data_IF_609896188608
#
_entry.id   IF_609896188608
#
_cell.length_a   1.000
_cell.length_b   1.000
_cell.length_c   1.000
_cell.angle_alpha   90.00
_cell.angle_beta   90.00
_cell.angle_gamma   90.00
#
_symmetry.space_group_name_H-M   'P 1'
#
loop_
_entity.id
_entity.type
_entity.pdbx_description
1 polymer ?
#
# COMPACT_ATOMS: atom_id res chain seq x y z
N UNK A 1 8.36 5.50 -17.40
CA UNK A 1 6.94 6.16 -17.08
C UNK A 1 7.15 6.47 -15.14
N UNK A 2 6.16 7.61 -14.28
CA UNK A 2 6.57 8.16 -13.20
C UNK A 2 5.54 6.75 -12.36
N UNK A 3 6.68 6.67 -10.92
CA UNK A 3 6.06 6.19 -10.06
C UNK A 3 4.61 6.46 -9.42
N UNK A 4 3.79 5.62 -9.20
CA UNK A 4 2.13 5.59 -8.65
C UNK A 4 2.11 4.82 -7.78
N UNK A 5 0.88 4.87 -6.40
CA UNK A 5 0.71 4.11 -5.91
C UNK A 5 -1.28 4.15 -5.30
N UNK A 6 -1.32 2.46 -5.15
CA UNK A 6 -2.74 2.44 -4.84
C UNK A 6 -3.11 2.35 -3.26
N UNK A 7 -3.35 2.79 -2.58
CA UNK A 7 -3.67 1.94 -1.44
C UNK A 7 -5.46 2.52 -0.70
N UNK A 8 -6.11 1.71 -0.65
CA UNK A 8 -7.21 1.72 -0.70
C UNK A 8 -7.78 1.57 0.79
N UNK A 9 -6.97 0.82 1.98
CA UNK A 9 -7.76 0.71 3.18
C UNK A 9 -7.67 2.06 4.34
N UNK A 10 -7.19 3.21 3.56
CA UNK A 10 -7.27 4.71 4.33
C UNK A 10 -8.99 4.97 3.72
N UNK A 11 -9.27 5.05 2.59
CA UNK A 11 -9.81 5.29 1.86
C UNK A 11 -11.46 4.33 2.45
N UNK A 12 -11.33 3.50 2.74
CA UNK A 12 -12.15 2.73 3.43
C UNK A 12 -12.30 2.93 5.00
N UNK A 13 -11.57 3.42 5.25
CA UNK A 13 -11.76 4.18 7.09
C UNK A 13 -12.62 5.21 7.18
N UNK A 14 -12.12 5.99 6.35
CA UNK A 14 -12.80 7.49 5.99
C UNK A 14 -14.84 6.99 5.49
N UNK A 15 -14.55 6.02 5.08
CA UNK A 15 -16.43 5.56 4.49
C UNK A 15 -16.73 5.11 6.15
N UNK A 16 -16.12 4.50 6.62
CA UNK A 16 -16.54 3.58 7.96
C UNK A 16 -16.72 4.87 8.73
N UNK A 17 -15.99 5.80 8.86
CA UNK A 17 -16.23 7.02 9.93
C UNK A 17 -17.51 8.33 9.50
N UNK A 18 -17.29 8.40 8.03
CA UNK A 18 -18.30 9.03 7.85
C UNK A 18 -20.04 7.99 7.78
N UNK A 19 -20.42 6.61 7.28
CA UNK A 19 -21.21 5.93 7.90
C UNK A 19 -21.81 6.24 9.40
N UNK A 20 -20.84 6.23 10.34
CA UNK A 20 -20.96 6.62 11.85
C UNK A 20 -21.01 7.92 12.18
N UNK A 21 -20.74 8.42 11.78
CA UNK A 21 -20.92 10.32 11.94
C UNK A 21 -22.22 10.85 11.15
N UNK A 22 -22.40 10.10 9.95
CA UNK A 22 -24.15 10.65 8.96
C UNK A 22 -25.50 9.40 10.18
N UNK A 23 -24.71 8.60 10.77
CA UNK A 23 -25.85 7.43 11.18
C UNK A 23 -26.74 6.83 9.88
N UNK A 24 -25.70 6.29 9.29
CA UNK A 24 -26.24 5.49 7.82
C UNK A 24 -25.33 4.16 7.95
N UNK A 25 -25.59 3.23 7.15
CA UNK A 25 -24.54 2.24 6.69
C UNK A 25 -24.06 2.26 5.33
N UNK A 26 -23.48 1.03 5.52
CA UNK A 26 -22.45 1.07 4.18
C UNK A 26 -23.44 0.65 2.64
N UNK A 27 -24.48 -0.09 2.76
CA UNK A 27 -25.43 0.17 1.36
C UNK A 27 -26.45 1.69 0.80
N UNK A 28 -26.09 2.63 1.54
CA UNK A 28 -26.64 4.14 1.50
C UNK A 28 -25.54 4.58 1.11
N UNK A 29 -24.50 3.89 0.81
CA UNK A 29 -23.41 4.72 -0.52
C UNK A 29 -24.51 4.77 -1.97
N UNK A 30 -24.45 6.40 -2.56
CA UNK A 30 -24.50 5.99 -3.50
C UNK A 30 -23.49 6.62 -4.68
N UNK A 31 -23.06 5.50 -5.56
CA UNK A 31 -21.30 5.73 -6.31
C UNK A 31 -22.22 6.97 -7.57
N UNK A 32 -21.84 7.76 -8.15
CA UNK A 32 -22.56 8.53 -9.46
C UNK A 32 -21.49 8.18 -10.69
N UNK A 33 -20.27 7.77 -10.51
CA UNK A 33 -19.33 7.61 -11.12
C UNK A 33 -19.05 5.93 -11.37
N UNK A 34 -18.52 5.66 -12.68
CA UNK A 34 -17.83 4.24 -12.80
C UNK A 34 -16.93 3.83 -11.85
N UNK A 35 -15.87 4.55 -11.63
CA UNK A 35 -14.83 4.43 -10.80
C UNK A 35 -15.52 4.32 -9.30
N UNK A 36 -16.23 4.77 -9.09
CA UNK A 36 -17.08 4.69 -7.42
C UNK A 36 -17.72 3.84 -7.62
N UNK A 37 -18.33 3.10 -8.42
CA UNK A 37 -19.49 2.24 -8.67
C UNK A 37 -18.31 0.78 -8.65
N UNK A 38 -17.07 1.11 -8.77
CA UNK A 38 -15.74 -0.12 -9.49
C UNK A 38 -16.09 0.00 -7.93
N UNK A 39 -15.30 1.00 -7.52
CA UNK A 39 -14.65 0.84 -5.81
C UNK A 39 -15.34 0.41 -4.95
N UNK A 40 -16.91 0.60 -4.80
CA UNK A 40 -17.47 0.15 -3.68
C UNK A 40 -18.23 -1.28 -4.03
N UNK A 41 -18.27 -1.24 -4.95
CA UNK A 41 -19.06 -2.95 -4.90
C UNK A 41 -17.97 -4.35 -5.08
N UNK A 42 -16.35 -3.88 -5.85
CA UNK A 42 -15.31 -4.73 -6.02
C UNK A 42 -14.36 -4.56 -4.87
N UNK A 43 -14.27 -3.84 -4.03
CA UNK A 43 -13.37 -3.48 -3.09
C UNK A 43 -14.21 -3.22 -1.68
N UNK A 44 -14.77 -2.06 -1.62
CA UNK A 44 -15.48 -1.38 0.13
C UNK A 44 -16.09 -2.25 0.92
N UNK A 45 -17.17 -3.11 -0.36
CA UNK A 45 -18.57 -3.96 0.29
C UNK A 45 -17.82 -5.20 0.92
N UNK A 46 -16.39 -5.59 0.47
CA UNK A 46 -16.10 -7.20 0.07
C UNK A 46 -15.19 -6.59 1.14
N UNK A 47 -14.08 -5.60 1.36
CA UNK A 47 -13.35 -5.43 2.86
C UNK A 47 -13.50 -5.11 3.78
N UNK A 48 -14.71 -4.19 3.53
CA UNK A 48 -15.42 -3.03 5.24
C UNK A 48 -14.94 -4.38 6.36
N UNK A 49 -15.68 -5.23 6.51
CA UNK A 49 -15.10 -6.06 7.35
C UNK A 49 -13.80 -6.13 8.09
N UNK A 50 -13.14 -6.49 7.37
CA UNK A 50 -11.71 -6.78 6.76
C UNK A 50 -11.04 -5.15 7.66
N UNK A 51 -11.45 -3.98 6.83
CA UNK A 51 -10.63 -2.78 7.15
C UNK A 51 -10.99 -2.27 8.79
N UNK A 52 -12.42 -2.80 9.12
CA UNK A 52 -13.03 -2.36 10.35
C UNK A 52 -12.09 -3.29 11.85
N UNK A 53 -11.12 -4.96 11.16
CA UNK A 53 -10.71 -5.26 11.82
C UNK A 53 -8.74 -4.64 11.76
N UNK A 54 -8.67 -4.09 10.79
CA UNK A 54 -7.34 -3.69 11.28
C UNK A 54 -6.78 -2.71 11.94
N UNK A 55 -5.75 -2.78 13.09
CA UNK A 55 -5.43 -2.19 14.14
C UNK A 55 -4.32 -1.29 13.68
N UNK A 56 -4.24 -0.84 12.47
CA UNK A 56 -3.24 -0.55 12.15
C UNK A 56 -4.09 1.19 10.96
N UNK A 57 -5.13 0.86 11.34
CA UNK A 57 -6.12 2.10 10.80
C UNK A 57 -6.68 2.77 11.90
N UNK A 58 -6.60 4.13 12.01
CA UNK A 58 -7.12 4.89 12.91
C UNK A 58 -7.84 6.25 12.37
N UNK A 59 -8.69 6.70 12.52
CA UNK A 59 -10.18 7.39 11.72
C UNK A 59 -10.59 8.21 12.71
N UNK A 60 -10.65 9.70 12.18
CA UNK A 60 -11.45 10.37 13.49
C UNK A 60 -12.92 11.02 11.71
N UNK A 61 -13.95 11.56 12.79
CA UNK A 61 -15.23 12.47 11.95
C UNK A 61 -15.28 13.77 12.98
N UNK A 62 -15.52 15.15 12.12
CA UNK A 62 -15.63 16.12 12.61
C UNK A 62 -16.33 16.82 12.21
N UNK A 63 -17.66 17.82 12.36
CA UNK A 63 -18.03 19.11 12.06
C UNK A 63 -16.95 20.18 11.94
N UNK A 64 -15.55 20.03 12.38
CA UNK A 64 -14.54 21.27 12.59
C UNK A 64 -13.40 20.59 11.80
N UNK A 65 -13.14 21.03 10.79
CA UNK A 65 -11.56 21.03 10.01
C UNK A 65 -10.24 21.16 10.42
N UNK A 66 -10.47 22.05 11.13
CA UNK A 66 -9.19 22.43 12.31
C UNK A 66 -8.67 20.73 12.94
N UNK A 67 -9.68 19.97 13.75
CA UNK A 67 -9.36 18.66 14.39
C UNK A 67 -8.99 17.82 13.37
N UNK A 68 -9.89 17.71 11.96
CA UNK A 68 -9.24 16.85 10.67
C UNK A 68 -7.83 16.90 10.97
N UNK A 69 -7.66 19.01 10.61
CA UNK A 69 -6.52 18.62 9.64
C UNK A 69 -4.88 18.86 11.18
N UNK A 70 -5.51 18.78 12.75
CA UNK A 70 -4.91 18.73 13.52
C UNK A 70 -4.54 17.03 14.24
N UNK A 71 -5.26 16.21 13.79
CA UNK A 71 -5.30 14.72 13.69
C UNK A 71 -4.25 14.14 12.46
N UNK A 72 -4.49 14.92 11.06
CA UNK A 72 -3.13 14.52 9.98
C UNK A 72 -1.77 14.91 10.32
N UNK A 73 -2.06 16.02 10.98
CA UNK A 73 -0.61 16.88 11.26
C UNK A 73 0.12 16.20 12.39
N UNK A 74 -0.17 15.77 13.28
CA UNK A 74 0.16 14.83 14.74
C UNK A 74 0.36 13.45 14.20
N UNK A 75 -0.18 12.77 12.89
CA UNK A 75 0.22 11.69 12.26
C UNK A 75 1.09 11.80 11.19
N UNK A 76 1.81 12.74 11.44
CA UNK A 76 2.69 12.91 10.56
C UNK A 76 2.29 13.60 9.04
N UNK A 77 1.26 13.66 8.51
CA UNK A 77 0.78 13.73 7.48
C UNK A 77 0.57 15.22 7.34
N UNK A 78 0.43 16.15 5.73
CA UNK A 78 0.58 17.59 5.19
C UNK A 78 -0.16 17.98 4.27
N UNK A 79 -0.91 17.05 3.84
CA UNK A 79 -2.90 17.32 3.51
C UNK A 79 -3.23 18.02 4.32
N UNK A 80 -4.36 19.02 4.15
CA UNK A 80 -5.39 19.44 4.62
C UNK A 80 -6.65 19.60 3.59
N UNK A 81 -7.65 19.42 4.71
CA UNK A 81 -8.85 19.89 3.93
C UNK A 81 -9.11 21.81 4.35
N UNK A 82 -9.66 21.71 3.19
CA UNK A 82 -9.92 23.21 3.11
C UNK A 82 -11.25 23.78 4.14
N UNK A 83 -11.51 25.12 4.29
CA UNK A 83 -12.66 25.33 5.18
C UNK A 83 -14.10 24.86 4.76
N UNK A 84 -15.21 24.59 5.73
CA UNK A 84 -16.07 24.00 5.22
C UNK A 84 -16.97 25.27 4.77
N UNK A 85 -18.00 25.23 4.17
CA UNK A 85 -19.03 26.25 3.30
C UNK A 85 -20.07 26.22 4.73
N UNK A 86 -19.51 27.51 4.65
CA UNK A 86 -20.74 28.10 5.85
C UNK A 86 -22.28 28.27 5.90
N UNK A 87 -22.55 28.15 4.57
CA UNK A 87 -24.02 27.87 3.97
C UNK A 87 -25.00 26.07 4.14
N UNK A 88 -23.59 25.40 4.18
CA UNK A 88 -24.08 23.77 4.80
C UNK A 88 -24.00 23.35 5.54
N UNK A 89 -24.77 22.33 6.07
CA UNK A 89 -23.95 21.18 7.41
C UNK A 89 -22.74 20.33 6.64
N UNK A 90 -22.13 20.53 7.45
CA UNK A 90 -20.67 19.63 6.45
C UNK A 90 -19.91 18.82 7.57
N UNK A 91 -19.18 17.94 7.24
CA UNK A 91 -18.48 17.05 8.35
C UNK A 91 -17.01 16.87 7.73
N UNK A 92 -15.84 16.65 8.45
CA UNK A 92 -14.98 16.24 7.31
C UNK A 92 -14.62 14.73 8.39
N UNK A 93 -14.35 13.84 7.46
CA UNK A 93 -13.40 12.66 7.95
C UNK A 93 -11.69 12.77 7.41
N UNK A 94 -10.90 12.07 8.09
CA UNK A 94 -9.56 11.64 8.29
C UNK A 94 -9.25 10.00 8.49
N UNK A 95 -8.64 9.25 7.93
CA UNK A 95 -7.92 8.01 8.17
C UNK A 95 -6.70 7.96 7.65
N UNK A 96 -5.96 7.44 8.88
CA UNK A 96 -4.42 6.83 8.45
C UNK A 96 -4.43 5.54 8.88
N UNK A 97 -3.40 5.00 7.63
CA UNK A 97 -3.07 3.66 7.74
C UNK A 97 -1.52 3.77 7.89
N UNK A 98 -0.98 2.88 9.10
CA UNK A 98 0.47 3.37 9.53
C UNK A 98 0.48 1.36 9.15
N UNK A 99 1.05 1.10 8.28
CA UNK A 99 1.46 -0.82 8.33
C UNK A 99 3.26 -0.69 8.35
N UNK A 100 3.64 -1.51 9.13
CA UNK A 100 4.84 -1.79 9.40
C UNK A 100 5.33 -3.60 9.28
N UNK A 101 6.22 -3.26 8.17
CA UNK A 101 6.74 -4.44 7.67
C UNK A 101 8.49 -4.64 8.10
N UNK A 102 8.74 -6.00 9.36
CA UNK A 102 10.12 -5.99 9.22
C UNK A 102 10.51 -7.08 8.53
N UNK A 103 11.57 -7.31 7.93
CA UNK A 103 12.13 -8.52 7.45
C UNK A 103 12.44 -9.67 8.27
N UNK A 104 12.44 -10.96 7.89
CA UNK A 104 12.40 -11.91 9.06
C UNK A 104 14.08 -12.17 9.20
N UNK A 105 14.86 -12.00 8.35
CA UNK A 105 15.95 -11.10 8.51
C UNK A 105 16.89 -10.27 8.10
N UNK A 106 16.97 -9.21 8.66
CA UNK A 106 17.75 -7.69 8.09
C UNK A 106 18.64 -8.98 6.84
N UNK A 107 18.44 -7.35 6.05
CA UNK A 107 19.40 -7.54 4.51
C UNK A 107 20.49 -7.18 4.75
N UNK A 108 21.28 -7.21 3.51
CA UNK A 108 22.94 -6.45 3.46
C UNK A 108 22.50 -5.37 2.08
N UNK A 109 22.87 -4.22 2.89
CA UNK A 109 23.45 -3.23 2.15
C UNK A 109 24.20 -3.59 0.79
N UNK A 110 23.64 -2.96 -0.49
CA UNK A 110 24.29 -3.22 -2.05
C UNK A 110 23.64 -2.09 -2.63
N UNK A 111 24.14 -2.34 -3.97
CA UNK A 111 23.58 -1.01 -5.18
C UNK A 111 23.51 -1.76 -6.24
N UNK A 112 22.81 -1.52 -7.17
CA UNK A 112 22.47 -1.55 -8.43
C UNK A 112 22.80 -0.88 -9.38
N UNK A 113 22.87 -0.96 -11.16
CA UNK A 113 23.49 -0.33 -11.98
C UNK A 113 24.96 0.69 -11.60
N UNK A 114 25.73 -0.26 -11.89
CA UNK A 114 26.90 0.45 -11.46
C UNK A 114 27.35 1.34 -10.13
N UNK A 115 26.77 1.04 -9.03
CA UNK A 115 27.00 1.53 -7.91
C UNK A 115 25.77 2.66 -7.93
N UNK A 116 24.90 2.91 -8.79
CA UNK A 116 24.31 4.56 -9.16
C UNK A 116 23.20 4.60 -8.07
N UNK A 117 22.27 3.17 -7.99
CA UNK A 117 21.04 3.39 -6.79
C UNK A 117 21.19 2.48 -5.58
N UNK A 118 21.18 3.02 -4.51
CA UNK A 118 21.56 2.09 -3.44
C UNK A 118 19.74 0.97 -3.27
N UNK A 119 20.53 -0.29 -2.90
CA UNK A 119 19.81 -1.30 -3.01
C UNK A 119 20.08 -2.06 -1.59
N UNK A 120 18.92 -3.35 -1.08
CA UNK A 120 19.38 -4.69 -0.13
C UNK A 120 18.78 -5.88 -1.20
N UNK A 121 20.33 -6.73 -0.48
CA UNK A 121 20.34 -8.19 -0.45
C UNK A 121 19.84 -8.71 0.48
N UNK A 122 18.93 -9.60 0.15
CA UNK A 122 18.35 -10.60 1.29
C UNK A 122 18.60 -11.96 0.49
N UNK A 123 18.87 -12.90 1.77
CA UNK A 123 19.70 -14.10 1.79
C UNK A 123 18.24 -15.37 2.13
N UNK A 124 17.51 -14.49 2.57
CA UNK A 124 16.72 -15.17 3.59
C UNK A 124 15.84 -14.32 4.01
N UNK A 125 14.41 -15.23 4.26
CA UNK A 125 12.96 -14.70 4.16
C UNK A 125 12.75 -14.61 2.38
N UNK A 126 12.80 -15.12 1.51
CA UNK A 126 12.38 -14.61 0.23
C UNK A 126 11.85 -16.44 -0.48
N UNK A 127 10.81 -15.83 -1.68
CA UNK A 127 10.50 -16.57 -2.41
C UNK A 127 10.48 -16.45 -3.67
N UNK A 128 10.36 -17.37 -4.67
CA UNK A 128 10.15 -16.69 -5.91
C UNK A 128 9.15 -17.61 -6.55
N UNK A 129 8.57 -16.77 -7.71
CA UNK A 129 7.50 -17.64 -8.06
C UNK A 129 7.34 -17.14 -9.82
N UNK A 130 7.22 -17.91 -10.78
CA UNK A 130 6.55 -17.27 -12.12
C UNK A 130 5.41 -17.52 -12.48
N UNK A 131 4.81 -16.66 -13.38
CA UNK A 131 2.75 -16.43 -13.33
C UNK A 131 2.94 -16.02 -14.74
N UNK A 132 2.33 -17.03 -15.42
CA UNK A 132 2.40 -16.42 -17.15
C UNK A 132 1.61 -15.29 -17.75
N UNK A 133 1.10 -15.10 -16.27
CA UNK A 133 0.81 -13.23 -16.35
C UNK A 133 1.82 -12.28 -16.22
N UNK A 134 3.44 -12.98 -16.03
CA UNK A 134 4.19 -12.24 -16.21
C UNK A 134 5.87 -12.68 -16.93
N UNK A 135 6.12 -11.61 -17.38
CA UNK A 135 7.34 -11.97 -18.33
C UNK A 135 8.61 -12.01 -17.20
N UNK A 136 8.97 -11.67 -16.08
CA UNK A 136 9.76 -11.74 -15.20
C UNK A 136 9.53 -12.09 -14.27
N UNK A 137 10.28 -12.95 -13.06
CA UNK A 137 9.89 -13.55 -12.05
C UNK A 137 9.96 -12.81 -10.68
N UNK A 138 8.82 -13.69 -10.17
CA UNK A 138 8.26 -12.62 -8.89
C UNK A 138 8.67 -13.02 -7.52
N UNK A 139 9.56 -12.07 -6.93
CA UNK A 139 10.05 -12.26 -5.34
C UNK A 139 9.02 -12.29 -4.41
N UNK A 140 8.87 -12.98 -2.97
CA UNK A 140 8.20 -12.16 -2.55
C UNK A 140 9.02 -12.70 -1.19
N UNK A 141 9.02 -11.70 -0.39
CA UNK A 141 9.31 -11.29 1.39
C UNK A 141 8.64 -11.54 1.84
N UNK A 142 8.67 -12.30 2.88
CA UNK A 142 8.15 -12.83 4.17
C UNK A 142 8.40 -11.39 5.14
N UNK A 143 7.39 -10.46 5.63
CA UNK A 143 7.60 -10.00 6.79
C UNK A 143 6.98 -10.58 8.47
N UNK A 144 7.93 -9.97 9.82
CA UNK A 144 7.53 -10.89 10.75
C UNK A 144 6.12 -10.99 11.15
N UNK A 145 5.62 -9.89 10.77
CA UNK A 145 4.02 -9.71 10.92
C UNK A 145 2.79 -10.89 10.29
N UNK A 146 3.53 -11.57 9.40
CA UNK A 146 3.08 -12.60 8.26
C UNK A 146 2.71 -12.17 7.27
N UNK A 147 2.81 -10.64 7.29
CA UNK A 147 2.19 -10.12 5.82
C UNK A 147 3.33 -10.42 4.83
N UNK A 148 3.48 -10.60 3.28
CA UNK A 148 4.33 -11.00 2.32
C UNK A 148 4.18 -9.72 1.53
N UNK A 149 5.37 -9.47 1.02
CA UNK A 149 5.80 -8.35 0.03
C UNK A 149 6.27 -8.56 -1.18
N UNK A 150 5.19 -8.54 -1.92
CA UNK A 150 5.58 -9.59 -3.54
C UNK A 150 6.31 -8.43 -4.52
N UNK A 151 7.06 -8.71 -5.62
CA UNK A 151 7.55 -7.48 -6.16
C UNK A 151 7.82 -8.13 -7.67
N UNK A 152 8.08 -7.38 -8.99
CA UNK A 152 8.41 -8.32 -10.41
C UNK A 152 8.59 -6.99 -11.09
N UNK A 153 9.57 -6.93 -12.14
CA UNK A 153 10.00 -6.29 -12.81
C UNK A 153 8.70 -5.93 -14.06
N UNK A 154 8.22 -4.86 -14.24
CA UNK A 154 7.43 -4.23 -14.85
C UNK A 154 7.58 -3.02 -15.46
N UNK A 155 7.84 -3.14 -17.47
CA UNK A 155 8.18 -1.52 -17.47
C UNK A 155 7.15 -0.67 -17.96
N UNK A 156 6.08 -1.28 -18.52
CA UNK A 156 4.66 -0.82 -18.80
C UNK A 156 3.49 -1.16 -17.73
N UNK A 157 3.05 -0.41 -16.56
CA UNK A 157 2.13 -0.70 -15.73
C UNK A 157 0.62 0.01 -16.28
N UNK A 158 -0.43 -0.96 -15.89
CA UNK A 158 -1.60 -0.07 -16.33
C UNK A 158 -2.23 0.85 -15.20
N UNK A 159 -2.57 2.01 -14.75
CA UNK A 159 -3.36 2.50 -14.14
C UNK A 159 -4.37 2.48 -13.19
N UNK A 160 -4.53 3.05 -12.24
CA UNK A 160 -5.41 3.19 -11.51
C UNK A 160 -6.27 1.44 -10.35
N UNK A 161 -6.76 1.03 -10.72
CA UNK A 161 -7.67 -0.19 -10.33
C UNK A 161 -7.01 -1.27 -11.12
N UNK A 162 -6.84 -0.78 -12.65
CA UNK A 162 -6.05 -2.21 -13.58
C UNK A 162 -4.99 -2.89 -12.93
N UNK A 163 -4.14 -1.64 -12.22
CA UNK A 163 -3.62 -1.83 -11.84
C UNK A 163 -3.64 -3.29 -10.24
N UNK A 164 -4.30 -3.40 -9.76
CA UNK A 164 -4.94 -4.55 -8.60
C UNK A 164 -5.66 -5.70 -9.82
N UNK A 165 -6.54 -5.24 -10.42
CA UNK A 165 -6.72 -6.40 -11.49
C UNK A 165 -5.42 -7.12 -12.12
N UNK A 166 -4.47 -5.96 -12.07
CA UNK A 166 -3.05 -6.89 -13.02
C UNK A 166 -2.49 -8.14 -11.74
N UNK A 167 -2.46 -7.62 -10.87
CA UNK A 167 -2.09 -8.46 -9.19
C UNK A 167 -2.91 -9.35 -9.36
N UNK A 168 -4.08 -9.16 -9.01
CA UNK A 168 -5.09 -10.37 -8.91
C UNK A 168 -4.83 -11.31 -9.77
N UNK A 169 -4.76 -11.37 -11.31
CA UNK A 169 -4.46 -12.10 -12.60
C UNK A 169 -2.93 -12.58 -12.09
N UNK A 170 -1.93 -11.71 -11.75
CA UNK A 170 -0.34 -12.37 -11.42
C UNK A 170 -0.50 -13.86 -10.64
N UNK A 171 -1.40 -13.28 -9.43
CA UNK A 171 -1.36 -14.01 -8.44
C UNK A 171 -2.23 -15.32 -8.32
N UNK A 172 -3.11 -15.50 -9.79
CA UNK A 172 -3.89 -16.99 -9.42
C UNK A 172 -2.67 -18.29 -9.90
N UNK A 173 -2.28 -18.12 -10.61
CA UNK A 173 -0.72 -18.97 -11.35
C UNK A 173 0.69 -18.72 -11.06
N UNK A 174 0.57 -18.60 -9.92
CA UNK A 174 1.92 -18.65 -9.15
C UNK A 174 2.70 -20.07 -9.12
N UNK A 175 3.62 -20.27 -9.91
CA UNK A 175 4.56 -21.56 -9.78
C UNK A 175 5.58 -21.28 -9.09
N UNK A 176 5.91 -22.33 -7.79
CA UNK A 176 7.31 -21.78 -7.18
C UNK A 176 8.72 -21.63 -8.28
N UNK A 177 9.63 -21.10 -8.14
CA UNK A 177 10.70 -20.82 -8.90
C UNK A 177 12.02 -20.94 -8.04
N UNK A 178 12.81 -21.80 -8.19
CA UNK A 178 13.76 -22.78 -7.32
C UNK A 178 15.45 -22.09 -8.03
N UNK A 179 15.64 -21.03 -9.31
CA UNK A 179 16.82 -20.93 -9.34
C UNK A 179 17.31 -19.72 -9.25
N UNK A 180 16.76 -19.28 -7.82
CA UNK A 180 17.32 -18.21 -7.10
C UNK A 180 17.67 -18.40 -5.44
N UNK A 181 19.14 -17.83 -5.38
CA UNK A 181 19.40 -18.23 -3.58
C UNK A 181 19.31 -16.82 -2.66
N UNK A 182 18.89 -15.68 -3.25
CA UNK A 182 18.52 -14.63 -2.85
C UNK A 182 18.19 -13.31 -3.40
N UNK A 183 17.79 -12.06 -3.25
CA UNK A 183 17.47 -10.94 -3.98
C UNK A 183 18.30 -9.70 -3.61
N UNK A 184 18.04 -9.10 -4.87
CA UNK A 184 18.97 -7.77 -5.05
C UNK A 184 17.51 -6.57 -5.47
N UNK A 185 17.06 -5.86 -4.92
CA UNK A 185 16.39 -4.84 -5.30
C UNK A 185 16.42 -3.51 -4.59
N UNK A 186 15.90 -2.69 -5.37
CA UNK A 186 16.26 -1.02 -4.41
C UNK A 186 15.90 -0.17 -3.40
N UNK A 187 16.51 -0.03 -2.79
CA UNK A 187 15.48 1.03 -1.20
C UNK A 187 14.81 1.94 -1.92
N UNK A 188 13.83 2.52 -1.37
CA UNK A 188 12.95 3.30 -1.44
C UNK A 188 12.78 3.99 -0.43
N UNK A 189 12.59 5.20 -1.04
CA UNK A 189 11.70 6.93 -0.24
C UNK A 189 10.75 7.31 -0.82
N UNK A 190 9.48 7.15 -0.63
CA UNK A 190 8.79 7.64 -1.54
C UNK A 190 7.60 8.54 -0.79
N UNK A 191 7.02 10.10 -0.72
CA UNK A 191 5.94 10.84 -0.41
C UNK A 191 5.28 11.68 -1.04
N UNK A 192 4.38 11.62 -2.01
CA UNK A 192 3.36 12.34 -2.41
C UNK A 192 2.00 11.89 -1.76
N UNK A 193 1.13 13.59 -2.44
CA UNK A 193 0.19 13.63 -2.24
C UNK A 193 -0.75 12.79 -3.55
N UNK A 194 -1.96 12.26 -3.18
CA UNK A 194 -2.36 11.48 -4.68
C UNK A 194 -3.58 12.25 -5.02
N UNK A 195 -4.07 12.41 -6.27
CA UNK A 195 -5.41 12.99 -6.94
C UNK A 195 -6.39 11.46 -6.53
N UNK A 196 -7.31 11.85 -5.72
CA UNK A 196 -8.61 11.21 -5.59
C UNK A 196 -9.94 11.22 -5.42
N UNK A 197 -9.77 13.20 -5.96
CA UNK A 197 -10.78 13.38 -7.07
C UNK A 197 -12.20 12.58 -7.40
N UNK A 198 -11.79 11.55 -7.90
CA UNK A 198 -12.97 10.75 -8.51
C UNK A 198 -13.56 10.21 -7.55
N UNK A 199 -13.67 10.65 -6.27
CA UNK A 199 -14.52 10.02 -4.55
C UNK A 199 -15.65 11.13 -5.04
N UNK A 200 -15.54 12.33 -5.52
CA UNK A 200 -16.01 13.57 -5.19
C UNK A 200 -17.91 13.14 -5.82
N UNK A 201 -18.51 14.01 -5.54
CA UNK A 201 -20.17 14.15 -5.51
C UNK A 201 -20.05 12.44 -5.48
N UNK A 202 -19.79 11.87 -5.15
CA UNK A 202 -20.05 10.53 -4.15
C UNK A 202 -21.26 11.05 -3.04
N UNK A 203 -22.72 9.88 -2.92
CA UNK A 203 -23.40 10.44 -2.11
C UNK A 203 -23.32 9.57 -0.72
N UNK A 204 -23.47 9.74 0.29
CA UNK A 204 -24.38 9.40 1.39
C UNK A 204 -25.82 9.69 2.39
N UNK A 205 -26.57 8.46 1.60
CA UNK A 205 -28.20 8.42 2.21
C UNK A 205 -27.99 8.62 3.79
N UNK A 206 -28.56 9.00 4.74
CA UNK A 206 -28.88 9.05 5.98
C UNK A 206 -30.24 9.82 5.81
N UNK A 207 -30.95 9.25 7.59
CA UNK A 207 -32.39 9.66 8.09
C UNK A 207 -32.21 11.47 8.47
N UNK A 208 -31.06 12.20 8.42
CA UNK A 208 -30.60 13.85 8.26
C UNK A 208 -31.05 13.99 6.37
N UNK A 209 -30.94 12.90 5.97
CA UNK A 209 -30.68 13.90 4.26
C UNK A 209 -29.41 13.07 3.69
N UNK A 210 -29.62 13.45 2.31
CA UNK A 210 -27.91 13.33 1.60
C UNK A 210 -26.86 14.23 1.85
N UNK A 211 -26.04 13.27 2.81
CA UNK A 211 -24.43 14.28 2.25
C UNK A 211 -23.50 13.87 0.86
N UNK A 212 -22.48 14.21 1.02
CA UNK A 212 -21.91 14.52 -0.16
C UNK A 212 -20.34 14.60 -0.19
N UNK A 213 -19.98 13.92 -0.86
CA UNK A 213 -18.09 14.44 -0.56
C UNK A 213 -18.18 15.45 -1.66
N UNK A 214 -17.21 16.65 -0.94
CA UNK A 214 -17.12 17.41 -1.40
C UNK A 214 -15.27 18.12 -1.75
N UNK A 215 -14.66 17.24 -1.11
CA UNK A 215 -13.28 17.11 -1.18
C UNK A 215 -12.72 15.88 -1.27
N UNK A 216 -11.47 15.64 -1.51
CA UNK A 216 -10.99 14.03 -1.37
C UNK A 216 -9.32 14.16 -1.41
N UNK A 217 -8.87 13.93 -0.30
CA UNK A 217 -7.39 14.06 -0.59
C UNK A 217 -6.41 12.68 0.21
N UNK A 218 -5.66 12.12 -0.61
CA UNK A 218 -4.52 11.24 -0.02
C UNK A 218 -3.27 11.37 0.23
N UNK A 219 -2.40 11.68 0.95
CA UNK A 219 -1.11 11.50 0.49
C UNK A 219 -0.30 10.29 1.13
N UNK A 220 0.62 9.61 0.05
CA UNK A 220 1.45 8.08 0.08
C UNK A 220 2.53 8.01 0.94
N UNK A 221 2.71 7.91 2.01
CA UNK A 221 4.47 7.89 1.94
C UNK A 221 4.17 6.30 2.41
N UNK A 222 5.95 5.73 1.58
CA UNK A 222 5.79 4.39 1.90
C UNK A 222 8.01 5.01 1.48
N UNK A 223 8.56 4.27 2.59
CA UNK A 223 9.43 3.49 2.78
C UNK A 223 10.36 2.03 2.47
N UNK A 224 11.12 1.75 2.30
CA UNK A 224 11.93 0.59 2.07
C UNK A 224 12.92 0.44 2.25
N UNK A 225 13.77 -0.47 3.29
CA UNK A 225 15.43 -0.62 3.11
C UNK A 225 15.78 -1.92 3.67
N UNK A 226 16.95 -2.03 4.23
CA UNK A 226 17.65 -3.39 4.88
C UNK A 226 16.67 -4.11 5.51
N UNK A 227 16.38 -3.24 6.64
CA UNK A 227 15.20 -3.90 7.75
C UNK A 227 13.64 -4.12 7.59
N UNK A 228 13.54 -3.24 6.50
CA UNK A 228 11.86 -3.34 6.61
C UNK A 228 10.85 -2.53 5.73
N UNK A 229 9.97 -2.72 5.71
CA UNK A 229 9.62 -0.88 5.77
C UNK A 229 9.04 -0.57 7.75
N UNK A 230 8.24 0.70 7.82
CA UNK A 230 8.27 1.19 9.09
C UNK A 230 7.40 0.73 10.39
N UNK A 231 8.52 1.06 11.52
CA UNK A 231 10.03 0.89 12.23
C UNK A 231 9.63 0.66 13.83
N UNK A 232 10.28 -0.60 14.72
CA UNK A 232 11.34 -0.52 15.98
C UNK A 232 11.46 -2.00 16.09
N UNK A 233 12.62 -2.10 17.21
CA UNK A 233 13.32 -2.54 17.09
C UNK A 233 13.58 -4.39 18.02
N UNK A 234 14.20 -5.56 17.89
CA UNK A 234 13.95 -6.51 18.66
C UNK A 234 15.29 -7.88 18.22
N UNK A 235 15.88 -8.06 18.67
CA UNK A 235 16.93 -9.24 17.58
C UNK A 235 16.84 -10.91 18.34
N UNK A 236 16.91 -11.63 16.99
CA UNK A 236 17.20 -13.10 17.28
C UNK A 236 17.84 -14.00 16.59
N UNK A 237 18.66 -15.01 17.16
CA UNK A 237 19.61 -15.91 15.91
C UNK A 237 19.52 -17.22 15.88
N UNK A 238 19.73 -17.46 14.56
CA UNK A 238 19.68 -19.66 14.64
C UNK A 238 20.05 -19.79 13.80
N UNK A 239 21.40 -20.20 13.68
CA UNK A 239 22.33 -21.45 12.39
C UNK A 239 21.98 -22.55 12.10
N UNK A 240 22.15 -22.40 10.37
CA UNK A 240 21.91 -23.88 9.89
C UNK A 240 23.26 -23.68 8.78
N UNK A 241 24.31 -25.19 9.41
CA UNK A 241 25.14 -25.39 8.18
C UNK A 241 24.78 -26.50 6.93
N UNK A 242 24.78 -26.02 5.87
CA UNK A 242 24.50 -26.53 4.48
C UNK A 242 25.71 -26.27 3.40
N UNK A 243 25.84 -27.32 2.77
CA UNK A 243 27.10 -28.03 2.27
C UNK A 243 27.30 -27.49 1.07
N UNK A 244 28.47 -26.91 0.32
CA UNK A 244 28.86 -26.48 -0.97
C UNK A 244 28.03 -26.77 -2.04
N UNK A 245 26.84 -26.43 -3.06
CA UNK A 245 26.72 -26.37 -4.21
C UNK A 245 27.10 -25.01 -5.01
N UNK A 246 27.33 -24.82 -6.09
CA UNK A 246 27.41 -23.61 -6.62
C UNK A 246 26.02 -22.64 -6.46
N UNK A 247 26.22 -21.42 -5.33
CA UNK A 247 25.18 -20.82 -5.59
C UNK A 247 24.57 -20.69 -6.49
N UNK A 248 23.46 -20.43 -6.55
CA UNK A 248 22.38 -20.06 -8.02
C UNK A 248 22.56 -18.63 -7.43
N UNK A 249 22.24 -17.60 -8.72
CA UNK A 249 22.41 -16.33 -8.70
C UNK A 249 21.23 -15.72 -7.85
N UNK A 250 21.12 -14.50 -7.73
CA UNK A 250 20.51 -13.64 -6.99
C UNK A 250 19.27 -13.16 -8.07
N UNK A 251 18.03 -13.14 -7.27
CA UNK A 251 17.10 -12.38 -8.69
C UNK A 251 17.60 -11.03 -8.15
N UNK A 252 17.74 -10.18 -9.47
CA UNK A 252 18.30 -8.18 -9.48
C UNK A 252 17.01 -8.11 -9.80
N UNK A 253 16.73 -7.49 -8.95
CA UNK A 253 15.60 -5.89 -9.87
C UNK A 253 15.91 -5.30 -9.62
N UNK A 254 16.46 -4.85 -11.09
CA UNK A 254 17.57 -3.25 -11.68
C UNK A 254 16.60 -2.54 -12.15
N UNK A 255 15.25 -2.52 -12.49
CA UNK A 255 14.40 -1.98 -13.73
C UNK A 255 12.89 -1.92 -12.81
N UNK A 256 12.50 -0.45 -13.26
CA UNK A 256 10.92 -0.20 -12.88
C UNK A 256 9.94 -1.20 -12.36
N UNK A 257 9.52 -1.37 -11.58
CA UNK A 257 8.96 -2.41 -10.59
C UNK A 257 7.64 -2.25 -10.06
N UNK A 258 6.37 -3.29 -9.65
CA UNK A 258 5.46 -3.26 -9.11
C UNK A 258 5.88 -4.38 -7.78
N UNK A 259 5.28 -3.54 -6.52
CA UNK A 259 5.25 -4.36 -5.41
C UNK A 259 3.89 -4.25 -5.08
N UNK A 260 3.83 -5.30 -4.17
CA UNK A 260 2.05 -5.32 -3.47
C UNK A 260 2.66 -5.71 -2.19
N UNK A 261 1.45 -5.67 -1.42
CA UNK A 261 1.62 -6.16 0.29
C UNK A 261 0.37 -7.09 0.17
N UNK A 262 0.74 -7.86 0.51
CA UNK A 262 -0.28 -9.19 0.67
C UNK A 262 -0.53 -9.23 2.35
N UNK A 263 -1.94 -9.42 2.99
CA UNK A 263 -2.36 -10.21 4.35
C UNK A 263 -2.74 -11.48 3.64
N UNK A 264 -2.62 -12.74 4.81
CA UNK A 264 -3.54 -13.67 4.28
C UNK A 264 -4.78 -13.52 4.47
N UNK A 265 -5.46 -12.55 5.48
CA UNK A 265 -6.85 -12.15 5.94
C UNK A 265 -7.23 -10.74 5.29
N UNK A 266 -6.94 -10.91 3.91
CA UNK A 266 -7.39 -9.22 3.40
C UNK A 266 -7.74 -10.05 2.05
N UNK A 267 -8.76 -9.73 1.36
CA UNK A 267 -8.90 -9.91 0.21
C UNK A 267 -8.25 -9.11 -1.10
N UNK A 268 -7.48 -8.36 -0.85
CA UNK A 268 -6.92 -6.96 -1.41
C UNK A 268 -5.65 -6.88 -1.27
N UNK A 269 -4.39 -6.45 -1.76
CA UNK A 269 -3.57 -5.81 -1.21
C UNK A 269 -3.80 -4.64 -0.63
N UNK A 270 -3.13 -4.43 0.81
CA UNK A 270 -2.89 -3.66 1.72
C UNK A 270 -2.32 -1.97 1.05
N UNK A 271 -1.82 -2.00 0.23
CA UNK A 271 -0.93 -1.80 -0.72
C UNK A 271 -0.52 -2.02 -2.09
N UNK A 272 -0.39 -1.19 -3.14
CA UNK A 272 0.32 -1.03 -3.99
C UNK A 272 1.00 -0.36 -4.46
N UNK A 273 2.39 -0.32 -5.05
CA UNK A 273 3.47 0.87 -5.74
C UNK A 273 3.90 0.04 -6.55
N UNK A 274 3.68 0.87 -7.92
CA UNK A 274 4.46 0.57 -9.18
C UNK A 274 5.64 1.75 -9.03
N UNK A 275 7.19 1.74 -8.90
CA UNK A 275 8.33 2.41 -8.69
C UNK A 275 8.91 2.58 -9.44
N UNK A 276 9.34 3.36 -9.80
CA UNK A 276 10.19 4.07 -11.43
C UNK A 276 11.96 4.70 -10.41
N UNK A 277 12.70 4.66 -11.14
CA UNK A 277 14.43 5.25 -10.72
C UNK A 277 14.11 6.62 -9.51
N UNK A 278 13.13 7.27 -10.18
CA UNK A 278 13.19 8.52 -9.45
C UNK A 278 12.89 8.91 -7.39
N UNK A 279 12.89 7.47 -7.05
CA UNK A 279 12.28 7.38 -5.75
C UNK A 279 13.50 6.43 -5.43
N UNK A 280 14.11 5.49 -6.02
CA UNK A 280 15.63 4.91 -6.03
C UNK A 280 16.41 5.14 -4.37
N UNK A 281 16.32 5.66 -3.91
CA UNK A 281 16.69 6.04 -2.97
C UNK A 281 16.94 5.36 -1.10
N UNK A 282 18.13 6.06 -0.73
CA UNK A 282 18.04 5.03 0.73
C UNK A 282 17.07 6.11 1.39
N UNK A 283 15.83 5.88 2.18
CA UNK A 283 15.46 6.68 3.08
C UNK A 283 16.39 6.49 4.28
N UNK A 284 15.64 7.60 5.02
CA UNK A 284 16.86 8.08 6.12
C UNK A 284 16.30 6.74 7.36
N UNK A 285 15.48 6.81 8.71
CA UNK A 285 15.24 6.29 9.50
C UNK A 285 14.26 6.18 8.86
N UNK A 286 13.41 4.85 8.81
CA UNK A 286 12.18 4.39 8.20
C UNK A 286 11.24 5.02 9.20
#
# INVERSE_FOLDING_TARGET
MKTMTVCLPPIGGCLIAAESMASASSDDWQPQTKDQRRFIREYYMRARGEICALPEIESVASESVSTINEFLEERGFQIKLEEFKKSSKSFGVASVFKLFLEWIKPGRITSIRNRMYPAVYLEAGVSFFRSKHSNNPILSVKAKNGDIVSMTILSEPPVGFDLLELIGVISTEMKPAMEFDGAIFPMIDYNREIDISWMEGMKLTSSAGPWVIEQALQQTKFRMNELGAKVESAASMGIRLLCCTPSDPPLVIDKPFLLWVNRSSFHHPLFVGYFAEENWKRPGKL
#
